data_IF_603601546901
#
_entry.id   IF_603601546901
#
_cell.length_a   1.000
_cell.length_b   1.000
_cell.length_c   1.000
_cell.angle_alpha   90.00
_cell.angle_beta   90.00
_cell.angle_gamma   90.00
#
_symmetry.space_group_name_H-M   'P 1'
#
loop_
_entity.id
_entity.type
_entity.pdbx_description
1 polymer ?
#
# COMPACT_ATOMS: atom_id res chain seq x y z
N UNK A 1 21.20 5.88 0.59
CA UNK A 1 22.09 6.23 1.72
C UNK A 1 22.90 7.72 1.36
N UNK A 2 22.96 7.78 -0.03
CA UNK A 2 23.82 9.44 0.06
C UNK A 2 22.92 10.83 0.47
N UNK A 3 21.67 10.46 -0.27
CA UNK A 3 20.90 11.63 0.45
C UNK A 3 20.99 11.81 1.67
N UNK A 4 20.67 10.69 2.81
CA UNK A 4 20.67 10.39 4.16
C UNK A 4 21.84 10.95 5.03
N UNK A 5 23.13 10.77 4.29
CA UNK A 5 24.26 11.26 4.70
C UNK A 5 24.12 13.19 4.48
N UNK A 6 23.75 13.31 3.40
CA UNK A 6 23.56 15.07 3.22
C UNK A 6 21.93 15.58 4.30
N UNK A 7 21.11 14.55 4.23
CA UNK A 7 20.57 15.25 5.64
C UNK A 7 20.95 15.24 6.88
N UNK A 8 22.20 15.06 7.06
CA UNK A 8 22.68 14.58 8.58
C UNK A 8 22.32 13.73 8.85
N UNK A 9 22.07 12.46 9.09
CA UNK A 9 21.98 11.07 9.51
C UNK A 9 23.31 10.67 10.28
N UNK A 10 23.36 10.22 11.38
CA UNK A 10 24.53 9.75 12.07
C UNK A 10 25.24 8.89 11.14
N UNK A 11 26.61 8.88 11.31
CA UNK A 11 27.63 8.04 10.17
C UNK A 11 27.27 6.38 10.95
N UNK A 12 27.37 6.22 12.16
CA UNK A 12 27.12 4.65 12.64
C UNK A 12 25.73 4.20 11.68
N UNK A 13 24.59 4.80 10.92
CA UNK A 13 23.52 4.49 10.77
C UNK A 13 24.04 4.21 9.05
N UNK A 14 24.51 5.07 8.82
CA UNK A 14 24.85 5.21 7.14
C UNK A 14 26.06 4.23 6.87
N UNK A 15 26.50 3.69 7.77
CA UNK A 15 27.88 3.07 6.97
C UNK A 15 27.07 1.47 7.79
N UNK A 16 26.47 1.89 8.68
CA UNK A 16 25.37 -0.11 9.01
C UNK A 16 24.44 -0.40 7.68
N UNK A 17 24.00 0.83 7.25
CA UNK A 17 22.96 0.65 5.93
C UNK A 17 23.93 0.10 4.89
N UNK A 18 25.05 0.71 4.35
CA UNK A 18 26.08 0.43 3.50
C UNK A 18 26.35 -1.23 3.45
N UNK A 19 26.89 -1.72 4.58
CA UNK A 19 26.68 -3.34 4.70
C UNK A 19 25.55 -4.06 4.58
N UNK A 20 24.84 -3.64 4.69
CA UNK A 20 23.39 -4.53 4.50
C UNK A 20 23.28 -4.55 3.17
N UNK A 21 23.56 -3.10 2.30
CA UNK A 21 23.04 -3.23 1.27
C UNK A 21 24.01 -3.90 0.18
N UNK A 22 25.68 -4.02 0.34
CA UNK A 22 26.39 -4.51 0.17
C UNK A 22 26.07 -6.51 0.19
N UNK A 23 25.57 -7.26 1.54
CA UNK A 23 24.95 -8.11 1.41
C UNK A 23 23.78 -8.32 0.54
N UNK A 24 23.08 -7.39 0.68
CA UNK A 24 21.54 -7.52 -0.43
C UNK A 24 22.26 -7.52 -2.07
N UNK A 25 23.13 -7.01 -2.13
CA UNK A 25 23.75 -7.35 -3.48
C UNK A 25 24.48 -8.34 -3.95
N UNK A 26 25.23 -8.17 -2.88
CA UNK A 26 25.97 -10.10 -2.96
C UNK A 26 24.98 -11.01 -3.29
N UNK A 27 24.06 -11.01 -2.46
CA UNK A 27 22.62 -12.25 -2.62
C UNK A 27 21.78 -12.03 -3.64
N UNK A 28 21.75 -11.20 -3.94
CA UNK A 28 20.51 -10.60 -5.32
C UNK A 28 21.95 -11.15 -6.43
N UNK A 29 23.33 -11.05 -6.43
CA UNK A 29 23.87 -11.06 -7.68
C UNK A 29 24.01 -12.82 -7.93
N UNK A 30 24.05 -13.46 -6.84
CA UNK A 30 24.31 -15.17 -6.43
C UNK A 30 22.95 -15.49 -7.01
N UNK A 31 21.62 -14.90 -7.14
CA UNK A 31 20.74 -15.21 -7.86
C UNK A 31 20.68 -14.81 -9.28
N UNK A 32 21.50 -15.62 -10.11
CA UNK A 32 22.23 -14.98 -10.71
C UNK A 32 20.76 -13.95 -12.20
N UNK A 33 21.31 -13.11 -12.56
CA UNK A 33 20.36 -11.84 -12.91
C UNK A 33 20.74 -12.67 -14.56
N UNK A 34 20.06 -12.98 -14.97
CA UNK A 34 19.47 -13.24 -16.48
C UNK A 34 18.45 -12.01 -16.17
N UNK A 35 19.23 -11.20 -17.08
CA UNK A 35 18.39 -9.71 -17.44
C UNK A 35 17.05 -9.92 -18.03
N UNK A 36 15.98 -9.48 -18.02
CA UNK A 36 15.32 -9.04 -18.71
C UNK A 36 14.90 -7.74 -18.43
N UNK A 37 15.66 -6.72 -18.77
CA UNK A 37 15.21 -5.22 -18.69
C UNK A 37 14.36 -4.67 -19.73
N UNK A 38 13.98 -5.54 -20.92
CA UNK A 38 12.69 -5.26 -21.76
C UNK A 38 11.64 -6.13 -21.14
N UNK A 39 11.50 -7.26 -20.75
CA UNK A 39 10.68 -8.37 -19.84
C UNK A 39 10.03 -7.77 -18.58
N UNK A 40 11.01 -6.72 -17.97
CA UNK A 40 10.60 -6.17 -16.42
C UNK A 40 9.69 -4.41 -17.31
N UNK A 41 9.77 -4.20 -18.40
CA UNK A 41 8.96 -2.73 -18.70
C UNK A 41 7.99 -3.18 -19.34
N UNK A 42 7.32 -4.31 -19.79
CA UNK A 42 6.20 -5.03 -20.25
C UNK A 42 5.80 -5.76 -19.03
N UNK A 43 6.69 -6.60 -17.65
CA UNK A 43 5.96 -6.66 -16.54
C UNK A 43 5.62 -5.70 -15.55
N UNK A 44 6.66 -4.89 -15.31
CA UNK A 44 6.33 -3.01 -14.71
C UNK A 44 5.00 -2.43 -14.99
N UNK A 45 4.08 -3.06 -15.84
CA UNK A 45 2.75 -2.13 -15.96
C UNK A 45 1.51 -3.11 -15.12
N UNK A 46 2.25 -4.25 -13.74
CA UNK A 46 1.24 -4.68 -13.18
C UNK A 46 1.75 -4.89 -11.92
N UNK A 47 3.16 -4.57 -11.28
CA UNK A 47 3.81 -4.39 -9.71
C UNK A 47 3.83 -2.98 -9.35
N UNK A 48 2.81 -2.00 -10.22
CA UNK A 48 3.22 -0.91 -8.63
C UNK A 48 2.49 -1.21 -7.77
N UNK A 49 3.09 -1.14 -6.54
CA UNK A 49 3.05 -1.07 -5.19
C UNK A 49 1.40 -1.89 -4.47
N UNK A 50 1.23 -2.82 -4.62
CA UNK A 50 0.05 -3.23 -3.66
C UNK A 50 0.00 -3.23 -2.29
N UNK A 51 0.95 -2.31 -1.64
CA UNK A 51 0.99 -1.38 -0.72
C UNK A 51 0.10 -0.43 -0.58
N UNK A 52 -0.81 0.05 -1.30
CA UNK A 52 -1.76 0.54 -1.51
C UNK A 52 -2.95 0.36 -2.29
N UNK A 53 -3.74 -1.05 -2.01
CA UNK A 53 -4.66 -1.15 -3.11
C UNK A 53 -5.87 -0.24 -2.20
N UNK A 54 -5.37 0.95 -2.59
CA UNK A 54 -6.53 2.41 -2.40
C UNK A 54 -8.17 1.95 -2.55
N UNK A 55 -8.33 1.34 -2.98
CA UNK A 55 -10.25 0.79 -3.68
C UNK A 55 -10.07 -0.44 -3.44
N UNK A 56 -9.77 -1.04 -2.44
CA UNK A 56 -10.70 -2.23 -2.38
C UNK A 56 -12.38 -2.15 -2.36
N UNK A 57 -13.01 -2.80 -3.58
CA UNK A 57 -14.25 -2.26 -3.96
C UNK A 57 -15.32 -2.35 -2.99
N UNK A 58 -14.94 -3.22 -1.94
CA UNK A 58 -16.19 -2.98 -0.60
C UNK A 58 -16.00 -1.69 -0.62
N UNK A 59 -14.89 -1.77 0.07
CA UNK A 59 -14.61 -0.54 1.07
C UNK A 59 -15.12 0.71 0.41
N UNK A 60 -14.55 0.70 -1.02
CA UNK A 60 -15.43 2.03 -1.73
C UNK A 60 -16.78 2.07 -2.17
N UNK A 61 -17.41 0.96 -1.88
CA UNK A 61 -19.12 1.17 -1.88
C UNK A 61 -19.12 1.71 -0.91
N UNK A 62 -18.96 1.29 0.59
CA UNK A 62 -19.13 1.80 2.01
C UNK A 62 -19.07 3.38 1.99
N UNK A 63 -17.71 3.76 1.66
CA UNK A 63 -17.39 5.11 1.46
C UNK A 63 -17.94 6.22 0.62
N UNK A 64 -18.68 5.70 -0.15
CA UNK A 64 -19.45 6.26 -1.19
C UNK A 64 -20.71 5.95 -0.82
N UNK A 65 -21.47 5.22 0.12
CA UNK A 65 -22.49 4.91 0.31
C UNK A 65 -22.75 6.56 2.41
N UNK A 66 -21.81 6.22 2.49
CA UNK A 66 -21.21 7.29 3.67
C UNK A 66 -21.58 8.47 3.13
N UNK A 67 -21.16 8.97 1.97
CA UNK A 67 -20.76 9.95 1.24
C UNK A 67 -21.97 10.51 1.21
N UNK A 68 -22.95 9.59 0.60
CA UNK A 68 -24.27 10.10 0.34
C UNK A 68 -25.52 10.34 0.93
N UNK A 69 -24.98 9.86 2.24
CA UNK A 69 -25.66 10.32 3.28
C UNK A 69 -26.07 11.07 3.57
N UNK A 70 -26.76 11.68 3.96
CA UNK A 70 -27.84 13.03 4.53
C UNK A 70 -28.43 12.63 5.88
N UNK A 71 -27.33 13.05 7.35
CA UNK A 71 -27.54 12.42 8.41
C UNK A 71 -28.36 13.13 9.00
N UNK A 72 -28.89 14.28 8.16
CA UNK A 72 -29.69 15.31 9.25
C UNK A 72 -31.10 15.62 8.80
N UNK A 73 -31.10 14.18 8.32
CA UNK A 73 -33.25 13.51 7.66
C UNK A 73 -32.78 12.23 7.75
N UNK A 74 -32.55 11.94 8.33
CA UNK A 74 -32.82 10.31 9.14
C UNK A 74 -33.34 10.07 10.44
N UNK A 75 -34.20 8.98 9.98
CA UNK A 75 -34.93 8.50 11.71
C UNK A 75 -34.25 8.07 12.23
N UNK A 76 -34.23 8.13 13.54
CA UNK A 76 -33.22 7.12 14.41
C UNK A 76 -33.17 5.49 13.43
N UNK A 77 -34.40 5.31 13.23
CA UNK A 77 -34.56 3.69 12.72
C UNK A 77 -33.96 3.64 11.64
N UNK A 78 -33.61 4.30 10.67
CA UNK A 78 -32.89 4.34 9.38
C UNK A 78 -31.68 4.36 9.52
N UNK A 79 -31.00 5.30 10.41
CA UNK A 79 -29.41 5.28 10.93
C UNK A 79 -29.24 3.76 10.88
N UNK A 80 -29.77 3.20 12.46
CA UNK A 80 -29.93 1.39 12.43
C UNK A 80 -29.71 0.70 12.18
N UNK A 81 -30.92 0.95 10.68
CA UNK A 81 -30.55 -0.47 9.27
C UNK A 81 -29.76 -0.07 8.47
N UNK A 82 -29.26 1.38 8.34
CA UNK A 82 -27.96 1.63 7.20
C UNK A 82 -26.74 1.10 8.11
N UNK A 83 -26.61 1.22 9.41
CA UNK A 83 -25.22 0.78 9.69
C UNK A 83 -25.17 -0.71 9.89
N UNK A 84 -26.34 -1.42 10.03
CA UNK A 84 -26.20 -2.61 9.64
C UNK A 84 -26.27 -2.98 8.74
N UNK A 85 -26.76 -2.56 7.52
CA UNK A 85 -26.26 -2.65 6.26
C UNK A 85 -25.17 -2.44 5.88
N UNK A 86 -24.21 -1.44 6.26
CA UNK A 86 -22.76 -1.18 6.48
C UNK A 86 -21.78 -2.13 6.70
N UNK A 87 -22.12 -2.76 8.23
CA UNK A 87 -21.20 -3.99 8.73
C UNK A 87 -21.60 -5.19 8.41
N UNK A 88 -22.54 -5.51 7.32
CA UNK A 88 -22.86 -6.97 6.67
C UNK A 88 -21.60 -6.95 5.70
N UNK A 89 -21.59 -5.77 4.66
CA UNK A 89 -20.94 -5.24 3.80
C UNK A 89 -19.29 -5.72 4.30
N UNK A 90 -19.48 -4.90 4.96
CA UNK A 90 -17.73 -5.19 5.77
C UNK A 90 -17.19 -6.42 6.31
N UNK A 91 -18.02 -7.46 6.75
CA UNK A 91 -17.70 -8.14 7.19
C UNK A 91 -17.52 -9.33 6.68
N UNK A 92 -18.10 -9.18 5.39
CA UNK A 92 -18.12 -10.53 4.38
C UNK A 92 -18.11 -11.93 4.66
N UNK A 93 -19.39 -12.13 4.54
CA UNK A 93 -19.82 -13.69 4.34
C UNK A 93 -20.25 -13.90 2.78
#
# INVERSE_FOLDING_TARGET
>A
IHVAKMAGMPQSITKRSEAILEQMETANRRQGIKKPIKDIVEKREGYQLSFFQLDDPVLSQVRDEILNLDVNNLTPIEALNKLNEIKKIVKGK
#
